data_IF_566077939963
#
_entry.id   IF_566077939963
#
_cell.length_a   1.000
_cell.length_b   1.000
_cell.length_c   1.000
_cell.angle_alpha   90.00
_cell.angle_beta   90.00
_cell.angle_gamma   90.00
#
_symmetry.space_group_name_H-M   'P 1'
#
loop_
_entity.id
_entity.type
_entity.pdbx_description
1 polymer ?
#
# COMPACT_ATOMS: atom_id res chain seq x y z
N UNK A 1 59.74 -24.72 48.12
CA UNK A 1 58.84 -25.53 47.06
C UNK A 1 57.82 -26.02 47.86
N UNK A 2 56.97 -26.30 46.62
CA UNK A 2 55.50 -26.52 46.91
C UNK A 2 54.32 -25.75 47.46
N UNK A 3 54.06 -24.61 46.28
CA UNK A 3 52.96 -25.38 45.14
C UNK A 3 51.52 -24.74 45.76
N UNK A 4 50.59 -23.92 45.20
CA UNK A 4 49.76 -23.11 44.94
C UNK A 4 48.50 -24.48 44.43
N UNK A 5 47.71 -24.23 45.08
CA UNK A 5 46.07 -24.33 44.00
C UNK A 5 44.90 -23.69 45.11
N UNK A 6 44.73 -22.25 44.32
CA UNK A 6 43.38 -21.44 44.92
C UNK A 6 42.81 -22.06 43.82
N UNK A 7 41.56 -22.52 43.40
CA UNK A 7 40.30 -22.60 42.52
C UNK A 7 39.78 -21.15 42.21
N UNK A 8 39.44 -20.69 41.53
CA UNK A 8 38.68 -19.92 40.70
C UNK A 8 37.24 -20.04 40.14
N UNK A 9 36.18 -20.95 40.94
CA UNK A 9 35.05 -20.39 40.45
C UNK A 9 34.60 -18.83 39.93
N UNK A 10 34.79 -18.58 38.99
CA UNK A 10 33.82 -16.99 38.52
C UNK A 10 34.41 -17.08 36.93
N UNK A 11 33.75 -17.87 35.93
CA UNK A 11 33.55 -17.22 34.36
C UNK A 11 32.04 -17.12 33.97
N UNK A 12 32.03 -15.47 34.11
CA UNK A 12 31.46 -14.90 33.15
C UNK A 12 31.21 -15.24 31.79
N UNK A 13 30.22 -15.79 31.64
CA UNK A 13 29.68 -16.28 29.90
C UNK A 13 28.85 -14.48 29.46
N UNK A 14 29.53 -13.89 29.17
CA UNK A 14 28.71 -13.21 28.42
C UNK A 14 27.67 -13.42 27.65
N UNK A 15 26.71 -13.74 27.69
CA UNK A 15 25.82 -13.84 26.34
C UNK A 15 24.59 -12.55 26.18
N UNK A 16 25.32 -11.74 25.14
CA UNK A 16 24.79 -10.80 23.83
C UNK A 16 23.07 -10.96 23.89
N UNK A 17 22.54 -10.39 24.41
CA UNK A 17 20.95 -10.82 23.99
C UNK A 17 20.71 -10.17 22.66
N UNK A 18 20.13 -10.46 21.44
CA UNK A 18 19.37 -9.50 20.63
C UNK A 18 18.29 -9.21 21.33
N UNK A 19 18.03 -7.47 21.21
CA UNK A 19 16.79 -6.71 21.44
C UNK A 19 15.46 -7.24 20.19
N UNK A 20 14.72 -7.98 20.80
CA UNK A 20 13.77 -8.51 19.95
C UNK A 20 12.71 -7.65 19.06
N UNK A 21 12.45 -7.50 18.12
CA UNK A 21 11.78 -6.01 18.00
C UNK A 21 10.34 -6.70 18.32
N UNK A 22 9.43 -5.37 18.14
CA UNK A 22 8.10 -4.53 19.05
C UNK A 22 7.92 -3.93 18.00
N UNK A 23 7.89 -3.14 16.99
CA UNK A 23 7.94 -2.36 15.94
C UNK A 23 6.98 -3.06 14.66
N UNK A 24 7.24 -4.54 14.65
CA UNK A 24 6.73 -5.36 13.46
C UNK A 24 5.06 -5.67 13.72
N UNK A 25 4.42 -5.51 14.97
CA UNK A 25 2.68 -5.84 14.90
C UNK A 25 2.24 -4.63 14.83
N UNK A 26 2.34 -3.65 15.00
CA UNK A 26 1.58 -2.10 14.77
C UNK A 26 1.18 -1.67 13.34
N UNK A 27 2.71 -2.30 12.62
CA UNK A 27 1.80 -2.19 10.85
C UNK A 27 1.36 -3.14 10.14
N UNK A 28 1.10 -4.58 10.97
CA UNK A 28 0.31 -5.79 10.23
C UNK A 28 -1.43 -5.11 10.46
N UNK A 29 -1.21 -4.26 11.57
CA UNK A 29 -2.95 -3.84 12.41
C UNK A 29 -3.22 -2.45 11.41
N UNK A 30 -2.29 -1.64 11.04
CA UNK A 30 -2.91 -0.39 10.36
C UNK A 30 -3.08 -0.53 8.93
N UNK A 31 -2.78 -1.83 8.40
CA UNK A 31 -3.22 -2.16 6.76
C UNK A 31 -4.49 -3.02 6.69
N UNK A 32 -4.80 -3.05 8.38
CA UNK A 32 -6.46 -3.93 7.70
C UNK A 32 -7.05 -3.15 8.44
N UNK A 33 -6.46 -1.58 9.36
CA UNK A 33 -7.55 -0.99 9.70
C UNK A 33 -8.05 0.30 8.49
N UNK A 34 -6.91 1.08 7.85
CA UNK A 34 -7.44 2.24 6.96
C UNK A 34 -8.12 1.51 6.09
N UNK A 35 -8.26 0.15 5.56
CA UNK A 35 -8.91 0.22 4.34
C UNK A 35 -10.48 -0.18 4.84
N UNK A 36 -10.91 -0.87 5.71
CA UNK A 36 -12.13 -1.13 6.67
C UNK A 36 -12.91 0.38 7.37
N UNK A 37 -11.90 1.67 7.51
CA UNK A 37 -12.81 2.55 7.93
C UNK A 37 -13.67 3.23 7.36
N UNK A 38 -14.18 2.51 5.73
CA UNK A 38 -14.51 3.31 4.69
C UNK A 38 -15.74 2.47 4.19
N UNK A 39 -16.28 0.90 4.82
CA UNK A 39 -17.23 0.34 4.25
C UNK A 39 -17.43 -1.15 4.87
N UNK A 40 -18.65 -0.71 6.30
CA UNK A 40 -19.23 -1.22 6.45
C UNK A 40 -19.80 -0.80 7.81
N UNK A 41 -21.14 0.00 8.08
CA UNK A 41 -22.02 0.16 8.87
C UNK A 41 -23.06 -0.63 8.51
N UNK A 42 -23.08 -2.14 9.31
CA UNK A 42 -24.20 -2.84 9.55
C UNK A 42 -25.05 -2.01 10.56
N UNK A 43 -25.92 -1.70 10.31
CA UNK A 43 -26.82 -1.03 11.24
C UNK A 43 -27.52 -1.79 12.63
N UNK A 44 -26.47 -1.85 13.74
CA UNK A 44 -27.12 -2.82 14.68
C UNK A 44 -28.11 -2.04 15.67
N UNK A 45 -29.31 -2.65 15.74
CA UNK A 45 -30.45 -1.70 16.82
C UNK A 45 -30.06 -1.66 18.15
N UNK A 46 -29.82 0.01 19.01
CA UNK A 46 -29.35 -0.40 19.87
C UNK A 46 -29.98 -1.21 21.28
N UNK A 47 -28.98 -2.10 21.64
CA UNK A 47 -29.38 -2.15 23.18
C UNK A 47 -28.25 -1.70 23.57
N UNK A 48 -28.19 -0.93 24.49
CA UNK A 48 -27.30 -0.05 25.57
C UNK A 48 -26.94 -0.72 26.39
N UNK A 49 -25.56 -0.98 26.34
CA UNK A 49 -24.50 -1.51 27.07
C UNK A 49 -23.07 -0.54 26.56
N UNK A 50 -23.16 0.80 27.84
CA UNK A 50 -21.79 1.44 27.30
C UNK A 50 -20.68 1.18 28.04
N UNK A 51 -19.80 0.89 26.67
CA UNK A 51 -18.33 0.48 27.11
C UNK A 51 -16.94 1.67 28.11
N UNK A 52 -17.31 0.99 29.03
CA UNK A 52 -16.29 1.83 29.86
C UNK A 52 -14.70 1.25 29.38
N UNK A 53 -14.41 2.22 28.37
CA UNK A 53 -12.87 2.55 28.48
C UNK A 53 -11.96 2.38 29.76
N UNK A 54 -11.13 2.29 29.99
CA UNK A 54 -9.93 2.28 30.71
C UNK A 54 -9.00 2.73 30.50
N UNK A 55 -8.44 3.68 30.76
CA UNK A 55 -7.34 4.88 30.42
C UNK A 55 -5.90 3.72 30.08
N UNK A 56 -5.31 3.84 29.30
CA UNK A 56 -3.57 2.92 29.18
C UNK A 56 -2.64 3.94 29.73
N UNK A 57 -2.11 4.00 30.50
CA UNK A 57 -1.04 4.77 31.67
C UNK A 57 0.39 4.20 30.72
N UNK A 58 0.63 5.33 30.16
CA UNK A 58 1.77 5.36 29.55
C UNK A 58 2.89 6.13 30.89
N UNK A 59 3.89 4.91 31.33
CA UNK A 59 4.80 4.94 32.01
C UNK A 59 5.89 5.63 31.40
N UNK A 60 6.23 7.24 31.39
CA UNK A 60 7.39 7.90 31.07
C UNK A 60 8.88 7.45 31.54
N UNK A 61 9.32 6.56 30.82
CA UNK A 61 11.13 6.70 31.29
C UNK A 61 12.02 7.78 30.37
N UNK A 62 12.37 8.39 30.92
CA UNK A 62 13.57 9.39 30.47
C UNK A 62 14.93 8.18 29.70
N UNK A 63 15.33 8.27 28.58
CA UNK A 63 16.22 7.41 28.17
C UNK A 63 17.21 8.57 28.30
N UNK A 64 19.06 7.92 28.85
CA UNK A 64 19.56 8.99 28.71
C UNK A 64 20.64 9.18 28.00
N UNK A 65 20.37 10.87 27.75
CA UNK A 65 21.34 11.28 26.27
C UNK A 65 22.87 10.79 26.20
N UNK A 66 23.13 10.03 25.70
CA UNK A 66 24.35 9.72 25.35
C UNK A 66 25.23 10.65 24.37
N UNK A 67 25.89 11.57 24.78
CA UNK A 67 27.26 12.20 23.83
C UNK A 67 27.60 11.56 22.35
N UNK A 68 27.40 11.72 20.96
CA UNK A 68 27.77 11.31 20.10
C UNK A 68 28.91 12.85 19.68
N UNK A 69 30.11 12.37 19.50
CA UNK A 69 30.93 12.82 18.88
C UNK A 69 31.02 12.65 17.60
N UNK A 70 30.87 13.81 17.01
CA UNK A 70 30.92 13.84 15.77
C UNK A 70 32.17 14.36 14.69
N UNK A 71 33.17 13.81 14.26
CA UNK A 71 33.97 13.28 13.37
C UNK A 71 33.90 14.48 12.39
N UNK A 72 34.16 15.44 12.03
CA UNK A 72 34.28 16.10 10.79
C UNK A 72 34.52 15.91 9.53
N UNK A 73 33.89 15.10 7.99
CA UNK A 73 34.16 14.82 7.01
C UNK A 73 35.12 15.52 6.44
N UNK A 74 36.38 15.43 5.92
CA UNK A 74 37.27 16.55 4.91
C UNK A 74 36.02 16.76 3.36
N UNK A 75 36.16 17.80 3.36
CA UNK A 75 35.56 18.21 2.01
C UNK A 75 36.31 17.90 0.86
N UNK A 76 36.34 17.08 -0.33
CA UNK A 76 37.04 16.86 -1.52
C UNK A 76 36.23 17.62 -2.60
N UNK A 77 37.15 18.13 -3.22
CA UNK A 77 36.78 19.57 -3.97
C UNK A 77 36.72 18.98 -4.90
N UNK A 78 35.41 19.40 -6.30
CA UNK A 78 34.99 18.52 -7.43
C UNK A 78 35.43 19.46 -8.67
N UNK A 79 35.93 18.61 -9.11
CA UNK A 79 36.80 19.16 -10.34
C UNK A 79 35.79 19.54 -11.43
N UNK A 80 35.81 20.55 -11.88
CA UNK A 80 35.28 21.28 -13.07
C UNK A 80 35.94 20.81 -13.98
N UNK A 81 35.04 20.26 -15.11
CA UNK A 81 35.00 19.75 -16.39
C UNK A 81 33.69 21.47 -17.31
N UNK A 82 34.48 22.09 -18.14
CA UNK A 82 33.57 23.45 -19.18
C UNK A 82 33.19 22.58 -20.07
N UNK A 83 31.80 22.94 -20.26
CA UNK A 83 31.35 22.23 -21.61
C UNK A 83 31.96 23.14 -22.64
N UNK A 84 32.09 22.55 -23.21
CA UNK A 84 32.52 22.76 -24.93
C UNK A 84 31.14 23.61 -26.03
N UNK A 85 31.24 24.78 -25.84
CA UNK A 85 29.88 25.89 -26.61
C UNK A 85 30.05 24.88 -27.96
N UNK A 86 29.42 24.41 -28.58
CA UNK A 86 29.23 24.35 -30.41
C UNK A 86 28.29 25.01 -30.60
N UNK A 87 28.69 25.87 -31.89
CA UNK A 87 27.98 27.32 -32.33
C UNK A 87 26.82 26.51 -33.26
N UNK A 88 25.62 26.54 -33.24
CA UNK A 88 24.44 25.66 -34.24
C UNK A 88 24.67 26.75 -35.39
N UNK A 89 25.29 26.21 -36.56
CA UNK A 89 25.06 26.97 -37.65
C UNK A 89 23.69 27.01 -37.95
N UNK A 90 22.91 28.46 -38.00
CA UNK A 90 22.13 28.90 -38.74
C UNK A 90 22.04 28.68 -40.34
N UNK A 91 21.38 27.48 -40.85
CA UNK A 91 20.86 27.28 -42.13
C UNK A 91 19.40 28.19 -42.12
N UNK A 92 19.61 29.05 -43.73
CA UNK A 92 18.60 29.95 -44.13
C UNK A 92 17.33 28.67 -44.27
N UNK A 93 15.91 29.79 -44.00
CA UNK A 93 14.69 29.33 -44.22
C UNK A 93 14.50 28.81 -45.59
N UNK A 94 14.51 27.31 -46.40
CA UNK A 94 13.51 27.95 -48.00
C UNK A 94 12.26 28.13 -47.20
N UNK A 95 11.91 28.87 -47.97
CA UNK A 95 10.39 29.67 -48.67
C UNK A 95 9.52 28.37 -49.10
N UNK A 96 9.22 27.75 -48.67
CA UNK A 96 8.42 26.53 -49.63
C UNK A 96 6.61 27.54 -49.37
N UNK A 97 6.46 27.50 -50.94
CA UNK A 97 4.78 27.81 -51.11
C UNK A 97 4.02 26.84 -50.48
N UNK A 98 3.16 27.27 -49.48
CA UNK A 98 1.90 26.27 -49.06
C UNK A 98 0.79 26.02 -50.47
N UNK A 99 1.09 24.20 -50.03
CA UNK A 99 0.16 23.63 -51.03
C UNK A 99 -1.01 23.95 -50.45
N UNK A 100 -2.06 23.73 -50.60
CA UNK A 100 -3.42 24.18 -49.87
C UNK A 100 -3.70 22.67 -50.22
N UNK A 101 -3.84 21.85 -48.87
CA UNK A 101 -4.30 20.74 -48.94
C UNK A 101 -5.43 20.88 -48.81
N UNK A 102 -6.51 19.71 -48.85
CA UNK A 102 -8.11 19.46 -48.68
C UNK A 102 -8.15 19.77 -47.01
N UNK A 103 -8.91 20.43 -46.71
CA UNK A 103 -9.72 20.85 -45.33
C UNK A 103 -9.51 19.84 -44.88
N UNK A 104 -8.79 19.49 -44.06
CA UNK A 104 -9.01 18.13 -42.95
C UNK A 104 -10.07 18.70 -41.80
N UNK A 105 -11.12 17.87 -42.00
CA UNK A 105 -12.40 18.55 -40.84
C UNK A 105 -11.28 18.46 -39.44
N UNK A 106 -11.26 19.11 -38.64
CA UNK A 106 -10.82 19.89 -37.65
C UNK A 106 -12.31 18.81 -36.86
N UNK A 107 -11.49 18.13 -36.04
CA UNK A 107 -11.98 16.79 -35.21
C UNK A 107 -13.20 17.18 -34.45
N UNK A 108 -14.37 17.59 -34.33
CA UNK A 108 -15.13 18.28 -33.40
C UNK A 108 -14.60 17.65 -31.87
N UNK A 109 -14.50 18.80 -31.39
CA UNK A 109 -14.08 18.28 -30.22
C UNK A 109 -15.14 17.82 -29.57
N UNK A 110 -15.03 16.19 -29.15
CA UNK A 110 -15.87 15.79 -27.80
C UNK A 110 -16.26 16.60 -27.16
N UNK A 111 -17.93 16.52 -26.60
CA UNK A 111 -18.25 16.77 -25.56
C UNK A 111 -17.46 16.86 -24.31
N UNK A 112 -17.04 18.01 -23.40
CA UNK A 112 -16.23 17.59 -22.46
C UNK A 112 -17.03 17.24 -21.37
N UNK A 113 -16.81 16.19 -20.66
CA UNK A 113 -17.91 15.48 -19.67
C UNK A 113 -18.02 16.44 -18.93
N UNK A 114 -19.07 17.13 -17.65
CA UNK A 114 -18.98 18.07 -17.17
C UNK A 114 -18.70 17.46 -15.88
N UNK A 115 -17.90 18.59 -14.89
CA UNK A 115 -17.46 18.13 -13.64
C UNK A 115 -18.13 17.81 -12.94
N UNK A 116 -17.97 16.59 -12.47
CA UNK A 116 -18.87 15.72 -11.29
C UNK A 116 -19.11 16.87 -10.34
N UNK A 117 -20.46 16.93 -9.61
CA UNK A 117 -21.37 17.66 -8.50
C UNK A 117 -20.98 17.17 -6.89
N UNK A 118 -20.46 15.82 -6.90
CA UNK A 118 -20.40 14.74 -6.00
C UNK A 118 -19.71 13.44 -6.18
N UNK A 119 -19.56 12.89 -4.83
CA UNK A 119 -18.66 11.77 -4.67
C UNK A 119 -19.64 10.46 -5.47
N UNK A 120 -20.62 10.42 -5.85
CA UNK A 120 -21.31 9.38 -6.12
C UNK A 120 -21.64 9.24 -7.67
N UNK A 121 -21.30 10.21 -8.27
CA UNK A 121 -21.34 10.95 -10.05
C UNK A 121 -19.85 10.68 -10.28
N UNK A 122 -18.86 10.84 -9.59
CA UNK A 122 -17.63 10.98 -9.63
C UNK A 122 -17.23 9.01 -9.52
N UNK A 123 -17.58 8.37 -8.56
CA UNK A 123 -17.63 7.16 -8.27
C UNK A 123 -18.28 6.22 -9.63
N UNK A 124 -19.35 6.78 -10.10
CA UNK A 124 -20.30 5.80 -10.90
C UNK A 124 -19.41 6.39 -12.47
N UNK A 125 -18.37 7.35 -12.72
CA UNK A 125 -18.04 7.09 -14.04
C UNK A 125 -16.86 6.40 -13.94
N UNK A 126 -16.28 6.27 -12.69
CA UNK A 126 -15.28 4.75 -12.65
C UNK A 126 -15.77 4.02 -12.45
N UNK A 127 -16.82 3.39 -12.05
CA UNK A 127 -17.12 2.41 -12.17
C UNK A 127 -17.42 1.82 -13.28
N UNK A 128 -18.28 3.06 -13.97
CA UNK A 128 -18.55 2.64 -15.72
C UNK A 128 -17.18 1.89 -16.44
N UNK A 129 -16.03 3.34 -16.23
CA UNK A 129 -15.18 2.89 -17.44
C UNK A 129 -14.29 1.49 -16.27
N UNK A 130 -14.34 1.38 -15.20
CA UNK A 130 -13.55 0.29 -15.23
C UNK A 130 -13.99 -1.23 -15.50
N UNK A 131 -15.38 -1.28 -16.03
CA UNK A 131 -16.26 -2.36 -15.64
C UNK A 131 -15.91 -3.67 -17.26
N UNK A 132 -14.80 -3.16 -18.35
CA UNK A 132 -14.18 -3.76 -18.89
C UNK A 132 -12.67 -4.31 -19.18
N UNK A 133 -12.03 -3.64 -17.56
CA UNK A 133 -10.30 -3.90 -17.64
C UNK A 133 -10.26 -5.29 -17.07
N UNK A 134 -9.26 -5.89 -17.73
CA UNK A 134 -8.86 -7.35 -17.66
C UNK A 134 -7.79 -7.44 -16.73
N UNK A 135 -6.92 -6.54 -16.76
CA UNK A 135 -5.75 -6.56 -16.14
C UNK A 135 -5.63 -5.00 -15.53
N UNK A 136 -4.78 -5.10 -14.31
CA UNK A 136 -4.16 -3.70 -13.63
C UNK A 136 -2.84 -3.88 -12.84
N UNK A 137 -2.12 -2.91 -12.66
CA UNK A 137 -1.17 -2.19 -11.55
C UNK A 137 -1.43 -1.44 -11.12
N UNK A 138 -1.64 -1.47 -9.42
CA UNK A 138 -1.65 -0.62 -8.32
C UNK A 138 -0.87 -0.48 -7.52
N UNK A 139 -0.14 0.67 -7.40
CA UNK A 139 1.21 1.34 -6.15
C UNK A 139 0.40 1.84 -5.19
N UNK A 140 0.25 1.40 -4.24
CA UNK A 140 -0.25 1.44 -2.91
C UNK A 140 1.06 2.10 -2.19
N UNK A 141 1.36 3.56 -1.40
CA UNK A 141 2.55 3.75 -0.96
C UNK A 141 2.00 4.84 0.47
N UNK A 142 2.39 4.10 1.27
CA UNK A 142 1.64 4.30 2.61
C UNK A 142 3.33 5.15 3.60
N UNK A 143 3.19 6.26 3.84
CA UNK A 143 4.36 7.07 5.01
C UNK A 143 3.57 8.47 5.18
N UNK A 144 4.62 9.46 5.94
CA UNK A 144 4.74 10.35 6.73
C UNK A 144 4.05 11.41 6.15
N UNK A 145 3.02 12.55 6.14
CA UNK A 145 3.29 13.60 5.09
C UNK A 145 4.78 14.48 4.65
N UNK A 146 5.07 14.60 3.59
CA UNK A 146 6.41 15.46 3.17
C UNK A 146 7.44 14.46 2.79
N UNK A 147 7.10 13.24 3.16
CA UNK A 147 8.28 11.97 2.50
C UNK A 147 7.63 11.23 1.44
N UNK A 148 6.44 11.19 0.96
CA UNK A 148 5.67 10.66 -0.35
C UNK A 148 6.01 11.38 -1.61
N UNK A 149 6.94 10.64 -2.55
CA UNK A 149 7.50 11.06 -3.45
C UNK A 149 6.77 11.90 -4.70
N UNK A 150 7.04 12.83 -4.62
CA UNK A 150 6.40 13.49 -6.06
C UNK A 150 6.77 12.63 -7.06
N UNK A 151 5.54 11.61 -7.69
CA UNK A 151 5.38 10.89 -8.83
C UNK A 151 6.86 10.53 -9.45
N UNK A 152 7.65 9.86 -9.00
CA UNK A 152 9.16 9.39 -9.55
C UNK A 152 8.63 8.74 -10.32
N UNK A 153 8.74 9.36 -11.70
CA UNK A 153 7.98 8.49 -13.35
C UNK A 153 8.42 6.49 -12.83
N UNK A 154 7.76 6.10 -12.73
CA UNK A 154 7.52 4.93 -12.66
C UNK A 154 7.84 4.49 -14.18
N UNK A 155 9.05 4.22 -14.47
CA UNK A 155 9.46 4.01 -15.90
C UNK A 155 8.62 2.74 -15.66
N UNK A 156 7.70 2.70 -16.74
CA UNK A 156 6.98 0.92 -17.09
C UNK A 156 7.77 -0.09 -17.05
N UNK A 157 7.50 -0.92 -16.01
CA UNK A 157 8.04 -2.51 -15.68
C UNK A 157 9.41 -2.13 -14.61
N UNK A 158 9.98 -1.23 -14.11
CA UNK A 158 10.38 -0.86 -13.02
C UNK A 158 9.89 -0.97 -11.53
N UNK A 159 9.95 -2.10 -10.62
CA UNK A 159 9.29 -1.94 -9.57
C UNK A 159 9.94 -0.76 -8.63
N UNK A 160 9.29 -0.06 -7.87
CA UNK A 160 9.49 1.29 -6.91
C UNK A 160 10.39 0.42 -5.72
N UNK A 161 11.13 1.46 -5.23
CA UNK A 161 11.97 1.15 -4.09
C UNK A 161 11.05 1.96 -2.90
N UNK A 162 10.99 1.53 -2.13
CA UNK A 162 10.17 2.32 -0.82
C UNK A 162 11.55 3.00 -0.03
N UNK A 163 11.48 4.38 0.12
CA UNK A 163 11.77 4.92 0.78
C UNK A 163 11.66 4.41 2.48
N UNK A 164 13.20 5.18 3.50
CA UNK A 164 12.95 4.40 4.89
C UNK A 164 11.49 4.90 5.76
N UNK A 165 10.75 3.80 6.51
CA UNK A 165 9.54 4.04 7.19
C UNK A 165 8.43 4.38 6.06
N UNK A 166 8.78 4.02 4.89
CA UNK A 166 7.41 3.92 3.73
C UNK A 166 6.90 2.26 4.03
N UNK A 167 5.93 2.07 3.58
CA UNK A 167 5.43 0.83 3.08
C UNK A 167 4.93 0.97 1.59
N UNK A 168 5.71 0.14 1.09
CA UNK A 168 5.24 -0.06 -0.64
C UNK A 168 4.39 -1.16 -0.95
N UNK A 169 3.24 -1.00 -1.77
CA UNK A 169 2.41 -2.51 -1.60
C UNK A 169 2.33 -2.43 -3.24
N UNK A 170 2.94 -3.50 -4.42
CA UNK A 170 2.48 -3.33 -5.29
C UNK A 170 1.67 -4.58 -5.46
N UNK A 171 0.38 -3.89 -6.64
CA UNK A 171 -0.56 -5.38 -6.64
C UNK A 171 -0.79 -5.45 -7.93
N UNK A 172 -0.94 -6.47 -8.27
CA UNK A 172 -0.87 -6.57 -9.94
C UNK A 172 -1.78 -7.99 -10.00
N UNK A 173 -3.01 -7.67 -10.85
CA UNK A 173 -4.11 -7.78 -10.78
C UNK A 173 -4.79 -8.76 -12.36
N UNK A 174 -4.75 -9.65 -12.61
CA UNK A 174 -5.55 -10.38 -13.67
C UNK A 174 -6.84 -11.16 -13.67
N UNK A 175 -7.90 -10.48 -14.46
CA UNK A 175 -9.24 -11.15 -13.98
C UNK A 175 -9.49 -12.45 -14.62
N UNK A 176 -10.20 -13.55 -14.11
CA UNK A 176 -11.05 -13.48 -12.84
C UNK A 176 -10.20 -14.36 -11.69
N UNK A 177 -9.06 -14.30 -11.77
CA UNK A 177 -8.75 -15.31 -11.06
C UNK A 177 -7.26 -15.18 -10.45
N UNK A 178 -6.63 -14.16 -11.07
CA UNK A 178 -4.28 -14.02 -10.61
C UNK A 178 -4.57 -13.37 -10.05
N UNK A 179 -3.77 -12.50 -8.47
CA UNK A 179 -3.62 -11.96 -8.09
C UNK A 179 -1.48 -11.82 -7.93
N UNK A 180 -0.80 -11.18 -8.32
CA UNK A 180 0.14 -10.64 -7.47
C UNK A 180 0.95 -9.41 -6.71
N UNK A 181 0.84 -9.79 -5.16
CA UNK A 181 1.21 -8.76 -4.38
C UNK A 181 2.37 -8.56 -3.73
N UNK A 182 3.60 -7.51 -4.14
CA UNK A 182 5.09 -7.38 -3.21
C UNK A 182 4.45 -6.28 -2.27
N UNK A 183 4.66 -6.49 -1.17
CA UNK A 183 4.75 -5.85 0.26
C UNK A 183 6.19 -5.71 0.76
N UNK A 184 6.73 -4.19 0.83
CA UNK A 184 8.16 -4.12 1.17
C UNK A 184 8.13 -2.95 2.67
N UNK A 185 8.36 -3.21 3.60
CA UNK A 185 9.42 -2.30 4.22
C UNK A 185 10.43 -2.31 4.61
N UNK A 186 11.30 -1.08 4.28
CA UNK A 186 12.22 -1.14 4.60
C UNK A 186 13.29 -2.28 4.88
N UNK A 187 13.38 -3.03 3.49
CA UNK A 187 14.16 -4.31 2.34
C UNK A 187 13.47 -5.50 2.80
N UNK A 188 12.79 -5.56 3.87
CA UNK A 188 12.19 -6.55 3.68
C UNK A 188 10.89 -6.82 3.49
N UNK A 189 10.56 -7.77 2.52
CA UNK A 189 9.36 -8.01 1.89
C UNK A 189 8.33 -8.99 2.23
N UNK A 190 7.28 -8.97 1.94
CA UNK A 190 6.37 -10.54 1.64
C UNK A 190 5.76 -10.29 0.38
N UNK A 191 5.35 -12.04 -0.07
CA UNK A 191 4.85 -11.80 -1.33
C UNK A 191 3.60 -12.47 -1.29
N UNK A 192 2.87 -12.22 -2.35
CA UNK A 192 1.77 -13.39 -1.85
C UNK A 192 1.35 -13.54 -3.93
N UNK A 193 1.12 -14.82 -4.37
CA UNK A 193 0.67 -15.31 -5.57
C UNK A 193 -1.04 -15.93 -5.75
N UNK A 194 -2.04 -15.16 -5.72
CA UNK A 194 -2.88 -15.90 -6.10
C UNK A 194 -3.08 -16.32 -7.67
N UNK A 195 -3.67 -17.64 -7.86
CA UNK A 195 -3.22 -18.44 -8.85
C UNK A 195 -4.28 -19.59 -8.85
N UNK A 196 -4.65 -19.65 -9.68
CA UNK A 196 -5.60 -21.26 -9.63
C UNK A 196 -6.31 -22.15 -8.21
N UNK A 197 -6.92 -21.06 -7.86
CA UNK A 197 -7.82 -21.14 -6.90
C UNK A 197 -6.84 -21.16 -5.68
N UNK A 198 -5.10 -21.20 -5.56
CA UNK A 198 -4.41 -21.12 -4.10
C UNK A 198 -3.55 -20.13 -4.06
N UNK A 199 -3.36 -20.15 -2.97
CA UNK A 199 -2.29 -18.49 -2.21
C UNK A 199 -1.00 -19.09 -2.24
N UNK A 200 0.21 -18.62 -2.82
CA UNK A 200 1.53 -18.41 -2.40
C UNK A 200 2.05 -17.68 -1.69
N UNK A 201 2.86 -17.73 -0.74
CA UNK A 201 3.28 -16.65 0.41
C UNK A 201 4.73 -17.08 0.59
N UNK A 202 5.20 -15.80 0.91
CA UNK A 202 6.80 -15.95 1.16
C UNK A 202 6.90 -14.53 1.77
N UNK A 203 8.13 -14.51 2.70
CA UNK A 203 8.66 -13.44 4.13
C UNK A 203 7.51 -13.67 5.07
N UNK A 204 7.55 -12.28 5.21
CA UNK A 204 7.17 -12.09 6.57
C UNK A 204 5.75 -12.57 7.07
N UNK A 205 5.17 -12.25 5.73
CA UNK A 205 3.75 -12.70 6.22
C UNK A 205 3.23 -13.82 6.08
N UNK A 206 4.13 -14.90 5.62
CA UNK A 206 4.39 -16.58 5.49
C UNK A 206 4.74 -17.13 6.85
N UNK A 207 5.91 -16.20 7.37
CA UNK A 207 6.40 -16.80 8.36
C UNK A 207 5.24 -15.91 9.68
N UNK A 208 4.19 -15.60 9.84
CA UNK A 208 3.51 -14.38 10.22
C UNK A 208 1.95 -15.55 10.73
N UNK A 209 1.38 -15.97 9.41
CA UNK A 209 0.27 -16.49 9.48
C UNK A 209 0.45 -18.21 8.93
N UNK A 210 1.32 -18.48 8.75
CA UNK A 210 1.39 -19.89 8.07
C UNK A 210 2.50 -20.81 9.22
N UNK A 211 3.71 -20.67 8.96
CA UNK A 211 4.32 -21.38 10.42
C UNK A 211 5.61 -20.01 10.34
N UNK A 212 6.08 -19.71 11.73
CA UNK A 212 7.14 -19.13 11.57
C UNK A 212 8.37 -20.12 11.29
N UNK A 213 8.51 -21.18 11.45
CA UNK A 213 9.96 -21.95 11.25
C UNK A 213 10.06 -22.02 9.74
N UNK A 214 9.44 -21.44 8.59
CA UNK A 214 9.27 -21.17 6.97
C UNK A 214 10.42 -19.66 6.90
N UNK A 215 11.16 -20.10 6.41
CA UNK A 215 12.42 -19.36 5.77
C UNK A 215 11.62 -18.13 4.79
N UNK A 216 12.24 -16.67 5.25
CA UNK A 216 11.75 -15.57 4.79
C UNK A 216 11.63 -15.77 2.96
N UNK A 217 12.76 -16.11 2.17
CA UNK A 217 13.14 -16.90 0.88
C UNK A 217 12.08 -18.13 0.40
N UNK A 218 11.41 -18.91 1.49
CA UNK A 218 10.89 -20.18 1.03
C UNK A 218 8.94 -19.98 0.72
N UNK A 219 8.86 -20.44 -0.31
CA UNK A 219 7.28 -20.25 -0.65
C UNK A 219 6.70 -21.56 -0.44
N UNK A 220 5.64 -21.46 0.52
CA UNK A 220 4.57 -21.95 0.98
C UNK A 220 3.14 -21.82 0.08
N UNK A 221 2.46 -23.30 -0.36
CA UNK A 221 1.57 -23.44 -0.76
C UNK A 221 -0.07 -23.32 0.42
N UNK A 222 -0.56 -22.21 0.53
CA UNK A 222 -1.88 -22.09 1.42
C UNK A 222 -3.16 -22.20 0.37
N UNK A 223 -4.01 -23.76 0.71
CA UNK A 223 -4.97 -24.31 0.19
C UNK A 223 -6.10 -23.36 1.12
N UNK A 224 -7.33 -22.44 0.14
CA UNK A 224 -7.91 -21.69 1.23
C UNK A 224 -9.24 -22.76 1.68
N UNK A 225 -9.43 -23.83 0.87
CA UNK A 225 -10.40 -24.78 1.57
C UNK A 225 -10.35 -25.22 3.20
N UNK A 226 -8.85 -25.24 3.63
CA UNK A 226 -7.94 -25.93 5.01
C UNK A 226 -8.70 -24.48 5.89
N UNK A 227 -7.96 -23.19 5.07
CA UNK A 227 -7.94 -22.22 6.12
C UNK A 227 -9.83 -21.74 6.82
N UNK A 228 -9.43 -21.76 8.26
CA UNK A 228 -10.64 -21.29 8.63
C UNK A 228 -11.26 -19.94 8.67
N UNK A 229 -12.08 -19.55 7.93
CA UNK A 229 -12.87 -18.31 7.39
C UNK A 229 -12.95 -17.29 8.47
N UNK A 230 -12.83 -17.59 9.53
CA UNK A 230 -13.24 -16.74 11.20
C UNK A 230 -11.43 -15.99 11.50
N UNK A 231 -10.58 -16.86 11.19
CA UNK A 231 -9.30 -16.87 11.28
C UNK A 231 -8.50 -15.75 10.75
N UNK A 232 -7.37 -14.94 11.28
CA UNK A 232 -7.26 -13.75 10.63
C UNK A 232 -6.31 -14.15 9.13
N UNK A 233 -5.81 -15.17 9.02
CA UNK A 233 -5.51 -15.77 7.79
C UNK A 233 -6.52 -15.82 7.13
N UNK A 234 -7.98 -16.60 7.41
CA UNK A 234 -9.04 -16.57 6.61
C UNK A 234 -9.45 -15.44 6.33
N UNK A 235 -9.18 -14.10 6.78
CA UNK A 235 -9.89 -13.17 6.51
C UNK A 235 -8.31 -12.31 5.35
N UNK A 236 -7.36 -12.74 5.81
CA UNK A 236 -6.29 -12.42 4.40
C UNK A 236 -6.54 -13.24 3.08
N UNK A 237 -6.87 -14.28 3.12
CA UNK A 237 -7.27 -15.24 2.22
C UNK A 237 -8.33 -14.43 1.48
N UNK A 238 -9.22 -14.28 1.74
CA UNK A 238 -10.65 -13.79 1.44
C UNK A 238 -10.64 -12.69 0.38
N UNK A 239 -9.34 -12.04 0.66
CA UNK A 239 -9.01 -10.73 -0.12
C UNK A 239 -8.37 -11.10 -1.12
N UNK A 240 -7.42 -11.99 -1.97
CA UNK A 240 -7.15 -12.87 -2.59
C UNK A 240 -7.45 -14.15 -3.44
N UNK A 241 -8.28 -14.65 -3.00
CA UNK A 241 -9.49 -15.78 -3.89
C UNK A 241 -10.69 -15.75 -3.27
N UNK A 242 -11.37 -16.31 -4.60
CA UNK A 242 -12.84 -16.91 -3.87
C UNK A 242 -13.78 -15.39 -4.27
N UNK A 243 -15.32 -15.58 -3.96
CA UNK A 243 -15.96 -14.43 -4.97
C UNK A 243 -15.51 -12.96 -4.55
N UNK A 244 -15.08 -12.82 -3.11
CA UNK A 244 -14.49 -11.17 -2.68
C UNK A 244 -13.25 -11.26 -4.01
N UNK A 245 -12.36 -11.64 -4.69
CA UNK A 245 -11.21 -11.71 -4.80
C UNK A 245 -11.87 -11.21 -6.68
N UNK A 246 -12.80 -11.95 -6.97
CA UNK A 246 -13.27 -11.86 -8.26
C UNK A 246 -14.55 -10.51 -7.95
N UNK A 247 -15.27 -10.22 -7.06
CA UNK A 247 -15.64 -9.32 -7.09
C UNK A 247 -15.15 -7.82 -7.86
N UNK A 248 -15.05 -7.70 -8.74
CA UNK A 248 -14.67 -6.73 -9.87
C UNK A 248 -15.29 -5.05 -9.12
N UNK A 249 -14.46 -4.77 -8.00
CA UNK A 249 -14.90 -3.52 -7.94
C UNK A 249 -13.88 -2.68 -8.03
N UNK A 250 -14.49 -1.66 -8.77
CA UNK A 250 -13.76 -0.42 -9.30
C UNK A 250 -12.79 0.19 -8.09
N UNK A 251 -11.83 1.11 -8.02
CA UNK A 251 -10.96 1.30 -6.86
C UNK A 251 -11.33 2.15 -5.64
N UNK A 252 -12.73 3.32 -6.56
CA UNK A 252 -12.79 3.95 -5.10
C UNK A 252 -14.22 2.85 -4.27
N UNK A 253 -14.86 2.11 -4.18
CA UNK A 253 -15.43 1.18 -3.63
C UNK A 253 -17.15 1.79 -4.09
N UNK A 254 -17.57 0.86 -3.47
CA UNK A 254 -19.01 1.80 -3.14
C UNK A 254 -19.37 2.24 -1.99
N UNK A 255 -19.52 3.98 -2.63
CA UNK A 255 -19.91 4.82 -1.09
C UNK A 255 -20.59 4.59 -0.85
N UNK A 256 -21.32 5.32 0.86
CA UNK A 256 -22.28 4.82 1.99
C UNK A 256 -22.81 5.81 1.05
N UNK A 257 -24.74 5.91 1.05
CA UNK A 257 -25.11 6.94 0.65
C UNK A 257 -25.16 8.08 1.03
N UNK A 258 -24.49 8.06 2.30
CA UNK A 258 -23.97 9.85 2.83
C UNK A 258 -22.70 10.08 2.27
N UNK A 259 -21.62 9.67 2.10
CA UNK A 259 -20.07 9.36 0.89
C UNK A 259 -20.93 9.97 -0.06
N UNK A 260 -21.18 9.32 -0.78
CA UNK A 260 -21.63 9.73 -2.45
C UNK A 260 -22.57 10.80 -2.49
N UNK A 261 -22.99 11.50 -1.92
CA UNK A 261 -23.89 12.77 -1.26
C UNK A 261 -22.91 14.14 -0.97
N UNK A 262 -21.91 13.52 -0.44
CA UNK A 262 -20.59 14.69 -0.36
C UNK A 262 -20.22 15.59 -1.97
N UNK A 263 -19.96 17.08 -1.75
CA UNK A 263 -19.46 18.05 -2.71
C UNK A 263 -17.85 17.35 -3.11
N UNK A 264 -17.59 17.72 -4.58
CA UNK A 264 -16.28 17.50 -4.42
C UNK A 264 -15.93 18.74 -5.36
N UNK A 265 -14.78 19.17 -4.60
CA UNK A 265 -13.90 20.20 -5.26
C UNK A 265 -12.71 19.71 -5.98
N UNK A 266 -13.23 20.73 -7.91
CA UNK A 266 -11.55 19.90 -8.47
C UNK A 266 -11.03 20.75 -7.92
N UNK A 267 -9.45 19.96 -8.31
CA UNK A 267 -8.41 20.28 -8.28
C UNK A 267 -7.65 21.31 -9.67
N UNK A 268 -8.52 20.58 -10.46
CA UNK A 268 -7.60 20.74 -11.65
C UNK A 268 -6.96 19.38 -12.62
N UNK A 269 -5.66 20.01 -13.77
CA UNK A 269 -5.31 19.16 -14.11
C UNK A 269 -3.63 18.39 -13.38
N UNK A 270 -3.73 16.83 -13.71
CA UNK A 270 -2.79 16.54 -12.85
C UNK A 270 -2.30 15.29 -13.86
N UNK A 271 -0.97 14.93 -13.52
CA UNK A 271 0.06 13.95 -14.54
C UNK A 271 -0.15 12.94 -13.52
N UNK A 272 0.00 11.63 -13.74
CA UNK A 272 -0.16 10.51 -13.52
C UNK A 272 0.92 9.20 -14.33
N UNK A 273 1.98 8.86 -13.86
CA UNK A 273 2.94 8.89 -15.17
C UNK A 273 2.67 9.46 -16.68
N UNK A 274 2.00 8.67 -17.43
CA UNK A 274 2.01 9.34 -18.97
C UNK A 274 0.44 9.43 -19.12
N UNK A 275 -0.37 9.45 -18.39
CA UNK A 275 -1.76 9.75 -17.82
C UNK A 275 -2.38 11.42 -17.88
N UNK A 276 -3.01 12.01 -18.46
CA UNK A 276 -3.58 13.18 -17.97
C UNK A 276 -5.17 12.85 -17.58
N UNK A 277 -5.10 13.60 -16.10
CA UNK A 277 -5.75 12.93 -15.14
C UNK A 277 -6.70 14.46 -14.86
N UNK A 278 -7.81 14.67 -13.95
CA UNK A 278 -8.21 15.49 -13.10
C UNK A 278 -8.36 15.43 -11.98
N UNK A 279 -7.91 15.78 -10.89
CA UNK A 279 -8.22 15.13 -9.51
C UNK A 279 -9.09 16.64 -9.26
N UNK A 280 -9.98 15.15 -7.80
CA UNK A 280 -10.74 15.99 -6.85
C UNK A 280 -10.78 15.52 -5.79
N UNK A 281 -10.98 16.53 -4.80
CA UNK A 281 -10.54 16.45 -3.23
C UNK A 281 -12.30 16.25 -2.73
N UNK A 282 -12.27 15.20 -1.53
CA UNK A 282 -13.21 15.34 -0.99
C UNK A 282 -12.62 15.79 0.47
N UNK A 283 -13.99 16.62 1.05
CA UNK A 283 -13.04 16.09 2.78
C UNK A 283 -14.16 15.63 3.19
N UNK A 284 -13.76 14.72 4.45
CA UNK A 284 -14.85 14.45 5.32
C UNK A 284 -14.51 14.68 6.85
N UNK A 285 -15.07 14.72 7.74
CA UNK A 285 -14.90 15.23 9.45
C UNK A 285 -15.40 13.09 9.73
N UNK A 286 -14.64 12.91 10.75
CA UNK A 286 -15.19 12.04 11.44
C UNK A 286 -15.53 11.97 12.61
N UNK A 287 -16.33 11.33 13.21
CA UNK A 287 -17.37 11.33 14.32
C UNK A 287 -16.42 12.09 15.55
N UNK A 288 -14.96 12.17 15.54
CA UNK A 288 -13.98 12.20 17.03
C UNK A 288 -13.75 13.51 16.21
N UNK A 289 -14.01 14.45 14.88
CA UNK A 289 -13.81 15.78 14.29
C UNK A 289 -12.42 15.45 13.69
N UNK A 290 -11.37 14.38 13.46
CA UNK A 290 -10.37 14.54 13.02
C UNK A 290 -11.07 14.65 11.23
N UNK A 291 -10.23 15.23 10.30
CA UNK A 291 -10.31 15.51 9.20
C UNK A 291 -9.25 14.85 8.11
N UNK A 292 -10.59 14.66 7.34
CA UNK A 292 -9.78 13.33 6.31
C UNK A 292 -9.99 13.95 5.15
N UNK A 293 -8.78 13.95 4.19
CA UNK A 293 -8.83 15.04 2.75
C UNK A 293 -8.76 13.46 1.69
N UNK A 294 -9.61 13.26 0.98
CA UNK A 294 -9.74 12.15 -0.59
C UNK A 294 -9.47 12.88 -1.15
N UNK A 295 -8.37 12.43 -2.29
CA UNK A 295 -8.59 12.93 -3.35
C UNK A 295 -8.25 11.90 -4.63
N UNK A 296 -9.42 11.77 -5.93
CA UNK A 296 -9.13 10.80 -6.22
C UNK A 296 -8.82 11.20 -7.76
N UNK A 297 -8.16 11.19 -8.61
CA UNK A 297 -7.97 11.75 -9.86
C UNK A 297 -8.22 10.58 -10.64
N UNK A 298 -8.98 10.94 -11.53
CA UNK A 298 -9.72 10.05 -13.05
C UNK A 298 -9.26 10.19 -14.35
N UNK A 299 -9.09 9.88 -15.41
CA UNK A 299 -8.65 10.65 -16.34
C UNK A 299 -10.03 10.72 -17.76
N UNK A 300 -9.92 11.42 -18.44
CA UNK A 300 -11.16 11.67 -19.78
C UNK A 300 -11.63 10.49 -19.99
N UNK A 301 -11.37 9.07 -19.94
CA UNK A 301 -12.53 7.92 -20.66
C UNK A 301 -13.05 7.30 -18.37
N UNK A 302 -12.63 8.19 -17.66
CA UNK A 302 -12.51 8.24 -16.12
C UNK A 302 -12.41 6.67 -15.32
N UNK A 303 -11.11 6.18 -16.14
CA UNK A 303 -10.23 5.32 -15.90
C UNK A 303 -9.37 5.97 -14.64
N UNK A 304 -9.35 5.57 -13.45
CA UNK A 304 -8.84 5.83 -12.44
C UNK A 304 -7.20 6.00 -12.32
N UNK A 305 -6.47 7.26 -11.76
CA UNK A 305 -5.30 7.67 -12.14
C UNK A 305 -4.48 7.49 -11.11
N UNK A 306 -5.21 7.86 -9.51
CA UNK A 306 -4.39 7.53 -8.20
C UNK A 306 -5.85 8.12 -7.16
N UNK A 307 -5.71 7.12 -6.41
CA UNK A 307 -6.64 7.48 -4.97
C UNK A 307 -5.62 8.08 -3.99
N UNK A 308 -5.71 9.19 -3.15
CA UNK A 308 -4.87 9.64 -2.34
C UNK A 308 -6.01 9.93 -1.05
N UNK A 309 -5.45 9.30 0.45
CA UNK A 309 -5.98 9.36 2.00
C UNK A 309 -5.04 10.29 2.30
N UNK A 310 -5.21 11.27 2.97
CA UNK A 310 -4.88 12.27 4.31
C UNK A 310 -5.90 12.22 5.50
N UNK A 311 -4.78 11.52 6.42
CA UNK A 311 -5.16 11.75 7.82
C UNK A 311 -3.94 12.46 8.81
N UNK A 312 -4.15 14.12 9.33
CA UNK A 312 -2.90 14.30 9.59
C UNK A 312 -2.06 13.95 9.11
N UNK A 313 -0.54 13.69 9.54
CA UNK A 313 0.93 13.50 8.70
C UNK A 313 0.29 12.26 8.36
N UNK A 314 -0.28 11.10 8.33
CA UNK A 314 -0.39 10.35 7.36
C UNK A 314 -0.67 10.53 5.64
N UNK A 315 -0.02 9.89 5.00
CA UNK A 315 -0.62 10.06 3.80
C UNK A 315 -0.54 8.21 3.04
N UNK A 316 -1.60 8.21 2.67
CA UNK A 316 -1.68 7.12 1.45
C UNK A 316 -2.17 7.19 0.30
N UNK A 317 -1.35 6.78 -0.72
CA UNK A 317 -1.45 7.33 -2.53
C UNK A 317 -1.65 5.62 -2.91
N UNK A 318 -2.90 5.37 -3.67
CA UNK A 318 -2.47 4.36 -4.39
C UNK A 318 -3.00 4.51 -6.12
N UNK A 319 -1.81 4.41 -6.58
CA UNK A 319 -1.77 4.79 -8.57
C UNK A 319 -2.06 3.69 -8.94
N UNK A 320 -2.87 3.49 -10.03
CA UNK A 320 -3.05 2.68 -10.80
C UNK A 320 -2.84 3.04 -12.61
N UNK A 321 -2.16 2.01 -12.97
CA UNK A 321 -1.27 1.55 -13.82
C UNK A 321 -1.48 0.51 -15.23
N UNK A 322 -1.10 0.35 -16.25
CA UNK A 322 -0.95 -0.81 -17.15
C UNK A 322 -2.46 -1.52 -17.40
N UNK A 323 -3.33 -0.76 -17.50
CA UNK A 323 -4.96 -1.41 -17.67
C UNK A 323 -4.57 -1.82 -19.09
N UNK A 324 -5.26 -3.43 -19.03
CA UNK A 324 -4.95 -4.03 -19.96
C UNK A 324 -3.82 -4.99 -20.76
N UNK A 325 -2.82 -4.36 -19.86
CA UNK A 325 -1.47 -4.77 -20.04
C UNK A 325 -1.52 -6.19 -19.94
N UNK A 326 -0.50 -6.98 -21.03
CA UNK A 326 -0.53 -8.86 -20.72
C UNK A 326 0.46 -8.71 -19.61
N UNK A 327 0.09 -8.88 -18.47
CA UNK A 327 0.80 -9.05 -17.11
C UNK A 327 0.96 -10.57 -17.04
N UNK A 328 1.65 -11.09 -16.52
CA UNK A 328 2.57 -12.84 -16.33
C UNK A 328 2.34 -13.11 -14.77
N UNK A 329 1.59 -13.70 -14.51
CA UNK A 329 1.49 -13.85 -13.01
C UNK A 329 1.27 -15.68 -13.12
N UNK A 330 2.70 -15.94 -12.47
CA UNK A 330 3.42 -17.27 -12.49
C UNK A 330 3.20 -17.72 -11.30
N UNK A 331 2.70 -18.95 -10.85
CA UNK A 331 2.72 -19.78 -9.50
C UNK A 331 4.46 -20.48 -9.03
N UNK A 332 5.03 -20.12 -8.16
CA UNK A 332 6.85 -19.98 -8.14
C UNK A 332 6.83 -21.66 -7.63
N UNK A 333 7.76 -22.33 -8.77
CA UNK A 333 8.31 -23.12 -8.78
C UNK A 333 8.26 -23.72 -7.29
N UNK A 334 8.19 -24.88 -7.02
CA UNK A 334 8.83 -25.54 -5.71
C UNK A 334 7.97 -25.16 -4.29
N UNK A 335 7.13 -24.04 -4.09
CA UNK A 335 6.35 -23.82 -3.10
C UNK A 335 5.89 -25.54 -2.25
N UNK A 336 5.82 -25.31 -1.00
CA UNK A 336 5.64 -26.47 -0.13
C UNK A 336 4.10 -26.67 0.22
N UNK A 337 3.48 -27.17 -0.02
CA UNK A 337 2.05 -27.09 0.95
C UNK A 337 2.47 -26.65 2.82
N UNK A 338 1.37 -25.60 3.05
CA UNK A 338 1.16 -25.27 4.42
C UNK A 338 1.08 -26.88 5.10
N UNK A 339 1.77 -27.56 6.04
CA UNK A 339 1.24 -28.46 6.89
C UNK A 339 0.18 -28.27 7.93
N UNK A 340 0.61 -27.18 8.73
CA UNK A 340 -0.54 -26.82 9.69
C UNK A 340 -0.39 -25.23 9.01
N UNK A 341 -2.09 -24.87 9.24
CA UNK A 341 -2.53 -23.64 9.87
C UNK A 341 -2.43 -23.52 11.51
N UNK A 342 -1.47 -23.59 12.06
CA UNK A 342 -1.73 -23.37 13.38
C UNK A 342 -2.95 -22.14 14.27
N UNK A 343 -3.22 -22.72 15.26
CA UNK A 343 -3.96 -21.75 15.49
C UNK A 343 -2.72 -20.53 15.94
N UNK A 344 -3.12 -19.53 15.47
CA UNK A 344 -2.33 -18.14 15.76
C UNK A 344 -2.45 -18.35 17.72
N UNK A 345 -1.01 -18.82 18.05
CA UNK A 345 -1.28 -18.50 19.83
C UNK A 345 -1.97 -16.95 19.76
N UNK A 346 -3.64 -16.88 19.63
CA UNK A 346 -4.28 -15.70 20.47
C UNK A 346 -4.39 -16.20 21.81
N UNK A 347 -4.14 -16.03 22.90
CA UNK A 347 -3.71 -16.06 24.35
C UNK A 347 -5.19 -15.79 24.18
N UNK A 348 -5.56 -17.67 24.67
CA UNK A 348 -7.01 -17.55 25.15
C UNK A 348 -7.10 -16.28 26.04
N UNK A 349 -8.64 -15.64 25.49
CA UNK A 349 -8.72 -14.49 26.07
C UNK A 349 -9.05 -14.89 27.41
N UNK A 350 -8.28 -14.53 28.36
CA UNK A 350 -8.39 -14.61 29.68
C UNK A 350 -9.80 -14.68 29.97
N UNK A 351 -10.35 -15.92 30.60
CA UNK A 351 -11.80 -15.80 31.01
C UNK A 351 -11.79 -14.48 31.86
N UNK A 352 -12.98 -13.68 31.37
CA UNK A 352 -13.29 -12.20 31.94
C UNK A 352 -14.01 -12.53 33.22
N UNK A 353 -13.43 -12.19 34.55
CA UNK A 353 -13.50 -12.73 35.82
C UNK A 353 -15.55 -12.20 35.80
N UNK A 354 -15.52 -13.43 35.92
CA UNK A 354 -17.49 -13.25 36.29
C UNK A 354 -17.46 -11.83 37.32
N UNK A 355 -18.31 -10.78 37.03
CA UNK A 355 -18.87 -10.15 38.54
C UNK A 355 -19.25 -11.12 39.49
N UNK A 356 -18.48 -11.21 40.51
CA UNK A 356 -19.28 -11.54 41.54
C UNK A 356 -19.90 -10.79 42.59
N UNK A 357 -21.34 -10.69 42.38
CA UNK A 357 -23.07 -10.44 42.97
C UNK A 357 -22.54 -10.23 44.67
#
# INVERSE_FOLDING_TARGET
MSRQSSSPSDRLANLSRPGRGRSLAIAATLVAGLLAACGDEEQIDPVSVAPTLTPISIIGGDPPLTTVDLASPDAATPIGASPVAGSPSAGSPVAGTPVAGPAVASPEASPVAADPADVGSLVARANAAWAGIRSYRAVEVSGQTGTVPVDTAVTPGASPVAAAGEVLIVDEVVFPDSRHQTISEGGVGSEVIASGGLLYMRGALAATFVDPAVGLSSWVIVDPARVPPESPLGTFVSRFVGAEATAFTAPFGIPSAETASLPVRSLGPVTSGVRSCVAYEVVQTTQIGERIEIVLAIDEAGLACYQETRAGTITNRVTFSDFDADIAIVAPAGAVPAANFGPLNVPAASPAASPTS
#
